data_IF_270786105369
#
_entry.id   IF_270786105369
#
_cell.length_a   1.000
_cell.length_b   1.000
_cell.length_c   1.000
_cell.angle_alpha   90.00
_cell.angle_beta   90.00
_cell.angle_gamma   90.00
#
_symmetry.space_group_name_H-M   'P 1'
#
loop_
_entity.id
_entity.type
_entity.pdbx_description
1 polymer ?
#
# COMPACT_ATOMS: atom_id res chain seq x y z
N UNK A 1 51.43 -49.39 -21.87
CA UNK A 1 50.09 -48.86 -22.65
C UNK A 1 48.68 -49.09 -21.97
N UNK A 2 48.21 -48.48 -20.94
CA UNK A 2 47.39 -48.29 -20.74
C UNK A 2 46.48 -46.50 -20.00
N UNK A 3 45.60 -45.91 -20.87
CA UNK A 3 44.76 -45.03 -20.99
C UNK A 3 44.71 -44.69 -19.89
N UNK A 4 44.52 -43.29 -19.39
CA UNK A 4 43.54 -42.83 -18.09
C UNK A 4 42.06 -42.34 -18.80
N UNK A 5 41.27 -42.16 -17.82
CA UNK A 5 39.78 -42.07 -18.30
C UNK A 5 39.84 -41.04 -16.85
N UNK A 6 39.53 -39.62 -17.28
CA UNK A 6 39.73 -38.39 -16.72
C UNK A 6 37.82 -38.59 -16.32
N UNK A 7 37.55 -38.30 -15.12
CA UNK A 7 35.83 -38.41 -14.75
C UNK A 7 35.75 -36.31 -14.64
N UNK A 8 34.75 -35.96 -15.71
CA UNK A 8 34.08 -34.69 -16.14
C UNK A 8 33.37 -34.45 -14.13
N UNK A 9 33.87 -33.68 -13.19
CA UNK A 9 33.21 -33.02 -12.59
C UNK A 9 32.26 -32.00 -12.87
N UNK A 10 31.02 -32.27 -12.85
CA UNK A 10 29.81 -31.41 -13.21
C UNK A 10 29.90 -30.65 -12.24
N UNK A 11 29.93 -29.50 -11.90
CA UNK A 11 29.44 -28.20 -11.19
C UNK A 11 28.02 -27.96 -11.24
N UNK A 12 27.06 -28.59 -10.38
CA UNK A 12 25.76 -28.19 -10.49
C UNK A 12 25.63 -27.17 -9.02
N UNK A 13 25.95 -26.59 -8.72
CA UNK A 13 25.90 -25.62 -7.88
C UNK A 13 25.92 -24.09 -7.85
N UNK A 14 25.73 -23.60 -8.74
CA UNK A 14 25.75 -21.88 -8.99
C UNK A 14 24.66 -20.90 -8.97
N UNK A 15 23.39 -21.74 -8.91
CA UNK A 15 21.93 -20.49 -8.65
C UNK A 15 21.53 -20.55 -7.41
N UNK A 16 21.81 -21.47 -6.10
CA UNK A 16 21.41 -21.33 -5.47
C UNK A 16 22.67 -20.43 -4.22
N UNK A 17 23.28 -19.96 -4.93
CA UNK A 17 24.15 -19.26 -4.01
C UNK A 17 24.06 -17.74 -4.76
N UNK A 18 23.86 -17.68 -5.81
CA UNK A 18 23.72 -16.54 -6.55
C UNK A 18 22.51 -15.88 -5.65
N UNK A 19 21.44 -16.61 -5.39
CA UNK A 19 20.05 -16.05 -4.36
C UNK A 19 20.57 -16.10 -3.47
N UNK A 20 21.30 -16.59 -2.79
CA UNK A 20 21.44 -16.09 -1.03
C UNK A 20 22.74 -15.09 -1.12
N UNK A 21 22.91 -14.68 -1.79
CA UNK A 21 24.27 -13.44 -1.83
C UNK A 21 23.17 -11.94 -2.41
N UNK A 22 21.69 -12.25 -3.30
CA UNK A 22 21.35 -11.15 -3.37
C UNK A 22 20.54 -10.44 -2.05
N UNK A 23 19.82 -11.43 -1.13
CA UNK A 23 19.25 -11.33 0.23
C UNK A 23 19.97 -10.75 0.82
N UNK A 24 21.60 -11.41 1.23
CA UNK A 24 22.46 -10.16 2.03
C UNK A 24 22.89 -8.99 1.95
N UNK A 25 22.31 -7.97 0.92
CA UNK A 25 23.02 -7.02 0.62
C UNK A 25 22.23 -5.71 0.80
N UNK A 26 20.98 -5.92 0.62
CA UNK A 26 19.95 -5.17 1.25
C UNK A 26 20.26 -4.41 2.01
N UNK A 27 20.69 -2.72 2.00
CA UNK A 27 20.46 -1.78 3.39
C UNK A 27 19.43 -1.89 3.88
N UNK A 28 19.12 -1.75 5.19
CA UNK A 28 17.92 -1.67 5.90
C UNK A 28 17.52 -0.65 5.59
N UNK A 29 15.68 -1.03 5.86
CA UNK A 29 14.78 -0.08 5.30
C UNK A 29 14.84 1.60 5.41
N UNK A 30 15.85 2.06 6.31
CA UNK A 30 15.88 3.50 6.42
C UNK A 30 16.97 3.87 5.71
N UNK A 31 17.87 3.15 5.18
CA UNK A 31 18.95 3.72 4.42
C UNK A 31 19.02 3.29 2.53
N UNK A 32 18.15 2.38 2.36
CA UNK A 32 17.75 2.54 0.89
C UNK A 32 16.82 3.40 0.68
N UNK A 33 17.32 3.72 -0.84
CA UNK A 33 16.79 4.78 -1.30
C UNK A 33 15.22 5.01 -1.90
N UNK A 34 13.86 5.87 -1.76
CA UNK A 34 12.80 5.72 -1.58
C UNK A 34 12.48 5.61 -2.63
N UNK A 35 11.17 4.41 -3.06
CA UNK A 35 10.47 4.03 -4.61
C UNK A 35 9.78 4.99 -4.86
N UNK A 36 9.77 5.23 -6.08
CA UNK A 36 9.13 5.88 -6.80
C UNK A 36 8.02 5.01 -7.65
N UNK A 37 6.83 5.77 -7.11
CA UNK A 37 5.75 4.91 -7.35
C UNK A 37 4.48 6.14 -8.02
N UNK A 38 3.03 5.21 -8.79
CA UNK A 38 2.36 6.04 -9.31
C UNK A 38 1.18 6.11 -8.13
N UNK A 39 0.82 7.20 -7.85
CA UNK A 39 -0.01 7.57 -6.60
C UNK A 39 -1.73 6.73 -7.29
N UNK A 40 -2.07 5.72 -6.77
CA UNK A 40 -3.00 4.54 -6.56
C UNK A 40 -5.02 5.43 -6.75
N UNK A 41 -4.54 6.67 -7.03
CA UNK A 41 -6.01 7.46 -7.53
C UNK A 41 -6.23 7.87 -8.50
N UNK A 42 -7.07 8.79 -8.92
CA UNK A 42 -7.64 9.56 -10.17
C UNK A 42 -8.38 10.82 -9.46
N UNK A 43 -7.71 12.07 -9.62
CA UNK A 43 -8.44 13.25 -9.29
C UNK A 43 -8.11 13.94 -7.78
N UNK A 44 -8.31 14.58 -7.45
CA UNK A 44 -8.20 15.48 -5.99
C UNK A 44 -8.70 14.79 -4.70
N UNK A 45 -7.72 14.08 -3.89
CA UNK A 45 -7.29 13.63 -2.77
C UNK A 45 -6.67 14.62 -2.09
N UNK A 46 -7.08 13.94 -0.89
CA UNK A 46 -6.50 14.89 0.77
C UNK A 46 -5.44 13.47 1.30
N UNK A 47 -4.38 14.12 1.53
CA UNK A 47 -3.02 13.07 2.42
C UNK A 47 -3.91 13.01 4.57
N UNK A 48 -3.46 12.16 4.68
CA UNK A 48 -3.74 11.94 5.98
C UNK A 48 -3.07 11.06 6.74
N UNK A 49 -2.00 11.06 7.74
CA UNK A 49 -1.62 10.03 8.78
C UNK A 49 -0.44 9.66 7.93
N UNK A 50 0.19 10.83 7.03
CA UNK A 50 1.44 10.39 5.79
C UNK A 50 2.92 10.06 7.09
N UNK A 51 3.92 9.79 6.52
CA UNK A 51 5.31 9.97 6.97
C UNK A 51 6.02 11.12 7.30
N UNK A 52 5.25 12.11 5.99
CA UNK A 52 6.35 13.33 6.17
C UNK A 52 5.56 14.29 7.18
N UNK A 53 4.85 14.38 8.20
CA UNK A 53 3.97 14.18 9.15
C UNK A 53 4.80 13.83 10.37
N UNK A 54 4.76 12.46 10.21
CA UNK A 54 5.37 11.88 11.61
C UNK A 54 5.96 10.97 11.34
N UNK A 55 6.76 9.46 11.78
CA UNK A 55 7.31 8.47 11.54
C UNK A 55 7.15 7.45 13.16
N UNK A 56 7.06 6.60 13.61
CA UNK A 56 5.68 5.69 12.53
C UNK A 56 4.04 6.74 12.21
N UNK A 57 3.78 6.47 10.79
CA UNK A 57 2.80 7.24 10.76
C UNK A 57 2.14 6.67 11.25
N UNK A 58 1.55 5.50 11.09
CA UNK A 58 0.31 4.33 11.87
C UNK A 58 1.07 3.83 12.88
N UNK A 59 2.15 2.79 12.95
CA UNK A 59 2.57 1.66 13.63
C UNK A 59 3.74 1.27 13.15
N UNK A 60 4.72 0.74 14.33
CA UNK A 60 6.11 -0.11 13.44
C UNK A 60 5.10 -1.71 13.03
N UNK A 61 4.13 -1.97 13.88
CA UNK A 61 3.41 -3.23 13.42
C UNK A 61 2.83 -3.45 12.39
N UNK A 62 2.97 -4.69 11.10
CA UNK A 62 2.14 -4.81 10.09
C UNK A 62 2.84 -3.92 8.95
N UNK A 63 3.73 -3.69 9.35
CA UNK A 63 4.65 -2.66 7.90
C UNK A 63 4.35 -1.61 7.72
N UNK A 64 3.62 -0.85 8.69
CA UNK A 64 2.60 0.28 8.33
C UNK A 64 3.48 1.60 9.04
N UNK A 65 4.77 1.53 9.17
CA UNK A 65 6.08 2.56 9.82
C UNK A 65 5.65 3.77 8.67
N UNK A 66 5.55 4.16 7.17
CA UNK A 66 5.66 5.01 6.64
C UNK A 66 4.02 4.39 5.21
N UNK A 67 2.67 4.21 6.39
CA UNK A 67 1.88 3.90 5.64
C UNK A 67 1.09 5.53 5.33
N UNK A 68 0.12 5.68 4.66
CA UNK A 68 -0.21 6.92 4.57
C UNK A 68 -1.68 6.43 4.26
N UNK A 69 -2.76 7.31 4.14
CA UNK A 69 -4.26 7.47 4.11
C UNK A 69 -4.84 8.80 3.24
N UNK A 70 -5.30 8.16 2.33
CA UNK A 70 -5.77 9.18 0.78
C UNK A 70 -7.79 9.25 1.36
N UNK A 71 -8.15 10.55 1.26
CA UNK A 71 -9.40 10.46 1.43
C UNK A 71 -9.76 11.66 0.57
N UNK A 72 -10.66 11.94 -0.18
CA UNK A 72 -11.63 12.62 -1.01
C UNK A 72 -12.05 13.71 -0.36
N UNK A 73 -11.83 14.67 0.97
CA UNK A 73 -11.95 15.39 1.81
C UNK A 73 -11.06 16.52 2.10
N UNK A 74 -11.43 18.02 1.75
CA UNK A 74 -10.13 18.82 1.91
C UNK A 74 -9.45 18.79 3.84
N UNK A 75 -10.70 18.67 4.34
CA UNK A 75 -10.41 18.81 5.94
C UNK A 75 -11.26 17.15 6.95
N UNK A 76 -10.57 17.17 8.12
CA UNK A 76 -11.56 16.15 9.11
C UNK A 76 -12.54 17.35 9.33
N UNK A 77 -14.23 16.87 8.82
CA UNK A 77 -15.41 17.48 9.27
C UNK A 77 -15.21 17.15 11.02
N UNK A 78 -15.77 18.26 11.79
CA UNK A 78 -15.82 18.37 12.78
C UNK A 78 -16.35 17.09 13.87
N UNK A 79 -16.21 16.73 14.63
CA UNK A 79 -16.81 15.86 14.99
C UNK A 79 -18.04 15.66 15.57
N UNK A 80 -18.76 14.72 14.85
CA UNK A 80 -20.58 14.69 15.06
C UNK A 80 -20.90 14.30 16.24
N UNK A 81 -21.80 14.75 16.69
CA UNK A 81 -22.84 14.53 18.26
C UNK A 81 -23.63 13.72 17.69
N UNK A 82 -24.65 13.71 16.86
CA UNK A 82 -25.77 12.93 15.86
C UNK A 82 -25.68 13.53 14.56
N UNK A 83 -25.75 12.61 13.24
CA UNK A 83 -26.11 11.10 14.10
C UNK A 83 -24.59 10.30 14.04
N UNK A 84 -25.17 9.35 15.20
CA UNK A 84 -23.83 8.69 15.93
C UNK A 84 -23.20 7.77 14.53
N UNK A 85 -23.02 7.62 13.63
CA UNK A 85 -22.89 6.34 12.61
C UNK A 85 -23.62 7.32 10.77
N UNK A 86 -22.79 7.34 9.89
CA UNK A 86 -22.96 7.37 8.40
C UNK A 86 -22.76 6.31 7.82
N UNK A 87 -23.79 6.49 6.75
CA UNK A 87 -23.87 5.39 5.60
C UNK A 87 -22.23 5.92 4.94
N UNK A 88 -21.66 4.61 4.45
CA UNK A 88 -20.21 4.86 3.59
C UNK A 88 -20.44 5.98 2.43
N UNK A 89 -21.27 5.17 1.89
CA UNK A 89 -21.31 5.98 0.46
C UNK A 89 -22.34 7.49 0.51
N UNK A 90 -22.36 7.97 2.02
CA UNK A 90 -22.38 9.56 1.58
C UNK A 90 -20.98 10.54 1.71
N UNK A 91 -19.73 9.37 1.82
CA UNK A 91 -18.67 10.20 1.83
C UNK A 91 -17.75 10.30 0.39
N UNK A 92 -17.65 11.26 0.06
CA UNK A 92 -16.60 11.52 -1.28
C UNK A 92 -15.76 10.20 -2.15
N UNK A 93 -15.30 9.68 -1.15
CA UNK A 93 -14.08 8.46 -1.39
C UNK A 93 -14.87 7.37 -1.47
N UNK A 94 -16.03 7.04 -0.76
CA UNK A 94 -16.43 5.68 -1.42
C UNK A 94 -17.02 5.24 -2.87
N UNK A 95 -16.35 4.29 -3.00
CA UNK A 95 -16.72 3.78 -4.54
C UNK A 95 -15.62 4.64 -5.74
N UNK A 96 -14.65 5.12 -5.25
CA UNK A 96 -13.86 5.70 -5.87
C UNK A 96 -12.97 4.65 -6.43
N UNK A 97 -12.44 4.92 -8.05
CA UNK A 97 -11.53 3.68 -8.79
C UNK A 97 -9.97 3.83 -7.70
N UNK A 98 -9.41 2.42 -7.51
CA UNK A 98 -8.16 2.69 -7.00
C UNK A 98 -7.30 1.72 -8.03
N UNK A 99 -6.37 2.51 -8.10
CA UNK A 99 -5.29 2.07 -9.30
C UNK A 99 -3.92 0.84 -8.67
N UNK A 100 -3.55 0.63 -9.90
CA UNK A 100 -2.09 0.18 -9.72
C UNK A 100 -0.95 1.43 -9.82
N UNK A 101 -0.20 0.88 -8.90
CA UNK A 101 1.08 2.26 -8.49
C UNK A 101 1.86 2.29 -9.29
N UNK A 102 2.21 0.94 -9.55
CA UNK A 102 2.89 0.34 -10.81
C UNK A 102 2.89 -0.81 -11.10
N UNK A 103 3.87 -1.34 -12.34
CA UNK A 103 3.56 -2.99 -12.78
C UNK A 103 3.96 -3.76 -12.23
N UNK A 104 2.93 -5.13 -11.96
CA UNK A 104 3.45 -5.78 -10.44
C UNK A 104 2.32 -7.49 -10.53
N UNK A 105 2.65 -7.87 -9.72
CA UNK A 105 1.58 -9.25 -9.56
C UNK A 105 0.73 -9.10 -8.51
N UNK A 106 -0.53 -9.77 -8.52
CA UNK A 106 -1.33 -9.86 -7.68
C UNK A 106 -0.95 -11.19 -6.72
N UNK A 107 -0.69 -10.85 -5.33
CA UNK A 107 0.07 -12.17 -4.41
C UNK A 107 -0.96 -12.52 -3.51
N UNK A 108 -1.97 -11.06 -3.24
CA UNK A 108 -3.48 -11.20 -2.42
C UNK A 108 -4.10 -10.74 -2.72
N UNK A 109 -5.86 -11.09 -2.57
CA UNK A 109 -6.89 -10.89 -2.57
C UNK A 109 -8.04 -10.76 -1.83
N UNK A 110 -8.12 -9.95 -1.22
CA UNK A 110 -9.17 -10.56 0.23
C UNK A 110 -10.38 -9.54 -0.20
N UNK A 111 -11.87 -9.95 -0.42
CA UNK A 111 -12.81 -9.53 -0.87
C UNK A 111 -13.94 -10.33 0.13
N UNK A 112 -15.02 -9.24 0.41
CA UNK A 112 -16.36 -10.48 1.00
C UNK A 112 -16.16 -9.86 2.77
N UNK A 113 -15.34 -9.09 3.08
CA UNK A 113 -16.07 -8.35 4.35
C UNK A 113 -16.47 -7.25 3.92
N UNK A 114 -17.73 -6.64 5.10
CA UNK A 114 -18.50 -5.65 4.80
C UNK A 114 -18.08 -4.38 4.75
N UNK A 115 -18.26 -3.28 4.02
CA UNK A 115 -18.66 -1.97 4.45
C UNK A 115 -19.40 -1.45 5.53
N UNK A 116 -18.56 -1.09 6.80
CA UNK A 116 -19.69 -0.73 7.94
C UNK A 116 -19.98 1.04 7.79
N UNK A 117 -20.90 1.14 8.77
CA UNK A 117 -21.20 2.61 8.69
C UNK A 117 -19.82 3.37 9.75
N UNK A 118 -19.76 4.67 9.15
CA UNK A 118 -18.64 5.16 10.02
C UNK A 118 -18.16 5.49 11.66
N UNK A 119 -17.42 6.01 11.75
CA UNK A 119 -17.48 6.05 13.11
C UNK A 119 -16.52 7.64 14.04
N UNK A 120 -17.35 8.33 13.01
CA UNK A 120 -16.36 9.71 12.88
C UNK A 120 -17.38 10.74 14.12
N UNK A 121 -18.17 10.35 14.58
CA UNK A 121 -19.05 11.04 15.76
C UNK A 121 -17.85 10.43 17.29
N UNK A 122 -18.40 11.08 18.36
CA UNK A 122 -18.21 11.86 19.44
C UNK A 122 -18.69 10.05 20.19
N UNK A 123 -19.69 9.79 19.57
CA UNK A 123 -20.13 7.76 20.28
C UNK A 123 -19.56 6.92 19.55
N UNK A 124 -19.43 6.89 18.02
CA UNK A 124 -18.44 6.16 17.38
C UNK A 124 -16.83 5.83 18.11
N UNK A 125 -16.39 7.49 18.48
CA UNK A 125 -15.42 7.43 18.90
C UNK A 125 -15.41 6.18 20.38
N UNK A 126 -16.52 6.94 21.39
CA UNK A 126 -16.09 5.46 22.53
C UNK A 126 -16.55 4.47 22.22
N UNK A 127 -17.50 3.94 21.11
CA UNK A 127 -16.98 2.65 21.01
C UNK A 127 -16.24 2.20 19.72
N UNK A 128 -14.88 3.15 19.57
CA UNK A 128 -13.72 2.43 18.46
C UNK A 128 -12.85 1.71 19.60
N UNK A 129 -12.75 2.29 20.95
CA UNK A 129 -12.10 1.68 21.99
C UNK A 129 -11.80 0.07 22.50
N UNK A 130 -13.14 -0.58 22.46
CA UNK A 130 -12.83 -1.79 22.69
C UNK A 130 -13.08 -2.46 21.38
N UNK A 131 -13.22 -2.06 20.68
CA UNK A 131 -13.58 -2.75 19.16
C UNK A 131 -12.08 -3.23 18.95
N UNK A 132 -11.25 -1.69 18.91
CA UNK A 132 -9.59 -1.72 18.49
C UNK A 132 -8.96 -3.03 18.93
N UNK A 133 -9.43 -2.92 20.47
CA UNK A 133 -8.81 -4.13 21.45
C UNK A 133 -8.91 -5.60 20.84
N UNK A 134 -10.70 -5.76 20.54
CA UNK A 134 -10.97 -6.88 19.87
C UNK A 134 -10.11 -7.42 18.72
N UNK A 135 -9.94 -6.33 17.58
CA UNK A 135 -9.45 -6.38 16.82
C UNK A 135 -7.86 -6.41 16.40
N UNK A 136 -7.45 -6.07 17.27
CA UNK A 136 -5.57 -6.09 17.85
C UNK A 136 -5.85 -7.49 18.22
N UNK A 137 -6.86 -8.30 18.86
CA UNK A 137 -5.89 -9.75 19.09
C UNK A 137 -6.70 -10.43 17.95
N UNK A 138 -7.28 -9.92 16.92
CA UNK A 138 -8.03 -10.58 15.37
C UNK A 138 -6.75 -10.85 14.35
N UNK A 139 -6.90 -11.34 13.27
CA UNK A 139 -5.55 -11.73 12.37
C UNK A 139 -5.43 -10.27 11.31
N UNK A 140 -4.73 -10.48 10.85
CA UNK A 140 -4.33 -8.89 10.39
C UNK A 140 -5.34 -8.66 9.36
N UNK A 141 -6.14 -9.96 8.88
CA UNK A 141 -7.06 -9.48 7.66
C UNK A 141 -8.09 -8.81 8.27
N UNK A 142 -8.45 -8.68 8.97
CA UNK A 142 -9.61 -7.86 10.11
C UNK A 142 -8.93 -6.65 10.43
N UNK A 143 -8.06 -5.87 10.21
CA UNK A 143 -7.02 -4.90 10.53
C UNK A 143 -7.19 -4.13 8.83
N UNK A 144 -6.79 -4.82 8.05
CA UNK A 144 -6.84 -4.34 6.90
C UNK A 144 -8.09 -4.38 5.83
N UNK A 145 -9.22 -4.91 6.51
CA UNK A 145 -10.50 -5.01 5.43
C UNK A 145 -10.07 -6.02 4.54
N UNK A 146 -10.90 -5.65 2.95
CA UNK A 146 -10.35 -5.87 1.76
C UNK A 146 -9.72 -5.38 1.59
N UNK A 147 -8.67 -6.00 0.71
CA UNK A 147 -7.21 -5.34 0.25
C UNK A 147 -6.54 -6.59 -0.60
N UNK A 148 -6.05 -5.88 -1.19
CA UNK A 148 -4.91 -6.17 -1.99
C UNK A 148 -3.19 -6.16 -1.89
N UNK A 149 -2.55 -7.18 -2.20
CA UNK A 149 -1.21 -7.23 -2.19
C UNK A 149 -0.24 -7.47 -3.75
N UNK A 150 0.16 -6.12 -3.75
CA UNK A 150 0.84 -6.19 -5.40
C UNK A 150 2.21 -6.85 -4.84
N UNK A 151 3.00 -7.87 -5.65
CA UNK A 151 4.11 -7.57 -5.58
C UNK A 151 4.79 -6.81 -7.10
N UNK A 152 5.86 -5.86 -6.51
CA UNK A 152 6.09 -4.68 -7.44
C UNK A 152 8.22 -5.21 -8.47
N UNK A 153 8.15 -6.84 -7.98
CA UNK A 153 9.37 -7.16 -7.65
C UNK A 153 10.58 -6.23 -6.68
N UNK A 154 11.90 -6.64 -6.77
CA UNK A 154 13.04 -6.44 -5.76
C UNK A 154 12.84 -6.32 -4.62
N UNK A 155 11.81 -7.67 -3.93
CA UNK A 155 11.41 -7.29 -2.41
C UNK A 155 10.44 -6.48 -2.11
N UNK A 156 9.73 -5.85 -3.09
CA UNK A 156 8.42 -4.41 -2.51
C UNK A 156 7.46 -5.11 -2.57
N UNK A 157 6.79 -4.63 -1.84
CA UNK A 157 5.22 -5.46 -2.33
C UNK A 157 4.35 -3.89 -1.70
N UNK A 158 3.58 -3.76 -2.38
CA UNK A 158 2.40 -2.32 -2.43
C UNK A 158 1.05 -2.61 -1.74
N UNK A 159 0.30 -2.53 -0.54
CA UNK A 159 -0.76 -2.94 -0.02
C UNK A 159 -1.92 -1.61 -0.37
N UNK A 160 -3.04 -1.93 -0.92
CA UNK A 160 -3.86 -1.00 -0.78
C UNK A 160 -5.05 -2.17 -0.18
N UNK A 161 -5.46 -0.99 1.07
CA UNK A 161 -6.80 -2.01 2.25
C UNK A 161 -7.89 -0.75 2.06
N UNK A 162 -8.64 -1.11 2.81
CA UNK A 162 -9.91 -0.91 3.25
C UNK A 162 -10.88 -1.20 1.72
N UNK A 163 -10.97 -1.74 1.12
CA UNK A 163 -11.51 -1.75 0.07
C UNK A 163 -13.18 -1.84 -0.17
N UNK A 164 -13.72 -1.63 -1.05
CA UNK A 164 -15.07 -1.60 -1.03
C UNK A 164 -15.55 -3.04 -1.12
N UNK A 165 -16.58 -4.07 -0.46
CA UNK A 165 -16.93 -4.87 -1.07
C UNK A 165 -17.57 -5.22 -2.15
N UNK A 166 -16.61 -6.78 -2.22
CA UNK A 166 -16.80 -6.61 -3.77
C UNK A 166 -16.80 -6.35 -5.53
N UNK A 167 -15.87 -5.49 -4.77
CA UNK A 167 -15.04 -4.43 -6.01
C UNK A 167 -14.18 -4.92 -6.41
N UNK A 168 -13.38 -6.08 -6.46
CA UNK A 168 -12.06 -6.31 -6.64
C UNK A 168 -11.97 -6.38 -8.06
N UNK A 169 -11.52 -6.45 -9.13
CA UNK A 169 -11.23 -6.31 -10.89
C UNK A 169 -10.20 -7.42 -10.94
N UNK A 170 -9.48 -7.61 -10.42
CA UNK A 170 -8.33 -8.38 -10.16
C UNK A 170 -8.40 -9.28 -9.51
N UNK A 171 -7.45 -10.99 -9.83
CA UNK A 171 -7.14 -12.55 -8.91
C UNK A 171 -6.22 -12.44 -8.72
N UNK A 172 -5.51 -13.54 -7.30
CA UNK A 172 -4.35 -13.85 -7.12
C UNK A 172 -3.57 -14.03 -8.29
N UNK A 173 -2.24 -13.81 -9.07
CA UNK A 173 -1.66 -14.35 -9.60
C UNK A 173 -1.88 -13.47 -10.93
N UNK A 174 -2.95 -12.64 -11.20
CA UNK A 174 -3.23 -11.48 -12.36
C UNK A 174 -1.79 -10.53 -12.25
N UNK A 175 -1.56 -10.50 -13.46
CA UNK A 175 -0.32 -9.12 -13.79
C UNK A 175 -0.92 -8.07 -13.68
N UNK A 176 -0.18 -6.75 -13.05
CA UNK A 176 -1.19 -5.35 -13.53
C UNK A 176 -0.37 -4.47 -13.93
N UNK A 177 -0.44 -3.48 -15.08
CA UNK A 177 -0.15 -2.51 -15.19
C UNK A 177 -0.23 -1.28 -14.35
N UNK A 178 0.71 -0.41 -14.45
CA UNK A 178 0.57 1.24 -13.78
C UNK A 178 -0.43 1.62 -13.93
N UNK A 179 -1.27 2.25 -13.31
CA UNK A 179 -2.92 3.14 -13.16
C UNK A 179 -3.66 2.50 -13.88
N UNK A 180 -3.33 0.83 -14.05
CA UNK A 180 -4.94 0.22 -14.43
C UNK A 180 -5.96 -0.16 -12.54
N UNK A 181 -6.91 -0.32 -13.24
CA UNK A 181 -7.81 0.30 -11.99
C UNK A 181 -8.11 -1.21 -11.27
N UNK A 182 -8.02 -1.31 -10.01
CA UNK A 182 -7.72 -3.13 -9.49
C UNK A 182 -8.96 -2.99 -8.36
N UNK A 183 -9.54 -2.08 -8.43
CA UNK A 183 -10.64 -1.69 -6.52
C UNK A 183 -11.22 -0.26 -6.84
N UNK A 184 -12.33 -0.71 -5.51
CA UNK A 184 -12.51 0.51 -5.38
C UNK A 184 -12.89 1.08 -3.95
N UNK A 185 -12.34 2.29 -3.38
CA UNK A 185 -12.18 2.54 -2.26
C UNK A 185 -13.50 2.22 -1.30
N UNK A 186 -13.50 1.75 -0.18
CA UNK A 186 -14.53 1.18 1.06
C UNK A 186 -14.09 1.83 2.19
N UNK A 187 -14.99 1.27 3.36
CA UNK A 187 -14.66 1.01 4.15
C UNK A 187 -14.85 -0.05 5.38
N UNK A 188 -13.98 -1.01 4.40
CA UNK A 188 -13.80 -2.14 5.73
C UNK A 188 -12.32 -2.51 6.52
N UNK A 189 -12.84 -3.67 7.71
CA UNK A 189 -11.82 -3.81 8.18
C UNK A 189 -11.78 -2.34 9.32
N UNK A 190 -10.75 -2.23 10.05
CA UNK A 190 -10.42 -0.83 10.97
C UNK A 190 -10.14 0.51 9.82
N UNK A 191 -11.40 0.72 9.72
CA UNK A 191 -11.55 2.08 8.79
C UNK A 191 -12.83 3.17 9.80
N UNK A 192 -12.52 4.46 10.14
CA UNK A 192 -13.21 4.88 10.67
C UNK A 192 -14.43 5.70 9.55
N UNK A 193 -13.89 5.86 8.35
CA UNK A 193 -14.55 6.43 7.23
C UNK A 193 -13.57 6.24 5.84
N UNK A 194 -14.52 6.27 4.98
CA UNK A 194 -13.74 5.79 3.29
C UNK A 194 -12.76 6.67 3.50
N UNK A 195 -11.77 5.87 3.18
CA UNK A 195 -10.55 6.44 2.51
C UNK A 195 -9.29 4.77 1.92
N UNK A 196 -8.69 4.89 1.50
CA UNK A 196 -7.79 4.39 0.58
C UNK A 196 -6.15 4.78 1.69
N UNK A 197 -6.26 3.10 2.60
CA UNK A 197 -4.76 3.24 3.43
C UNK A 197 -3.91 2.30 2.25
N UNK A 198 -2.69 3.20 2.50
CA UNK A 198 -1.75 2.52 1.32
C UNK A 198 -0.35 2.68 1.97
N UNK A 199 0.58 1.40 1.69
CA UNK A 199 1.62 0.89 2.53
C UNK A 199 2.67 0.19 1.64
N UNK A 200 4.08 0.60 1.54
CA UNK A 200 5.18 -0.16 0.91
C UNK A 200 5.48 -0.69 1.66
N UNK A 201 5.99 -2.23 1.86
CA UNK A 201 6.68 -3.12 1.99
C UNK A 201 7.54 -4.38 1.45
N UNK A 202 8.40 -4.69 2.50
CA UNK A 202 9.83 -5.61 2.36
C UNK A 202 9.05 -7.03 2.01
N UNK A 203 7.83 -7.38 1.86
CA UNK A 203 7.96 -8.50 1.83
C UNK A 203 6.22 -9.11 1.98
N UNK A 204 5.74 -10.20 1.39
CA UNK A 204 3.84 -10.45 1.06
C UNK A 204 3.51 -10.37 2.20
N UNK A 205 3.90 -11.13 3.55
CA UNK A 205 3.03 -11.07 4.62
C UNK A 205 3.38 -9.75 5.56
N UNK A 206 2.41 -9.01 6.01
CA UNK A 206 2.17 -7.66 6.85
C UNK A 206 2.99 -7.91 8.19
N UNK A 207 2.72 -9.05 8.81
CA UNK A 207 3.21 -9.96 10.45
C UNK A 207 4.54 -9.80 10.30
N UNK A 208 5.54 -10.10 9.38
CA UNK A 208 6.85 -10.26 9.01
C UNK A 208 7.59 -9.54 8.29
N UNK A 209 7.17 -8.71 6.91
CA UNK A 209 7.55 -7.25 6.83
C UNK A 209 8.17 -6.51 7.84
N UNK A 210 9.15 -5.33 6.75
CA UNK A 210 8.71 -3.95 7.42
C UNK A 210 8.60 -3.05 6.12
N UNK A 211 8.13 -2.20 6.55
CA UNK A 211 7.68 -0.92 6.31
C UNK A 211 8.52 -0.25 5.00
N UNK A 212 8.78 0.39 3.78
CA UNK A 212 9.28 0.94 3.04
C UNK A 212 9.02 2.15 2.30
N UNK A 213 9.99 3.15 2.41
CA UNK A 213 9.84 4.42 2.13
C UNK A 213 9.39 4.12 0.46
N UNK A 214 8.40 4.92 0.05
CA UNK A 214 8.76 5.46 -1.07
C UNK A 214 8.33 6.89 -1.46
N UNK A 215 8.10 7.66 -2.76
CA UNK A 215 7.54 8.59 -3.57
C UNK A 215 6.62 8.78 -4.35
N UNK A 216 6.11 9.95 -4.58
CA UNK A 216 5.03 10.00 -5.40
C UNK A 216 5.52 11.61 -5.61
N UNK A 217 5.13 11.93 -7.41
CA UNK A 217 4.80 13.07 -8.00
C UNK A 217 3.28 13.64 -8.04
N UNK A 218 2.91 14.32 -7.22
CA UNK A 218 1.71 15.22 -7.21
C UNK A 218 2.01 16.89 -7.18
N UNK A 219 0.81 17.41 -8.06
CA UNK A 219 0.62 18.72 -7.42
C UNK A 219 -0.28 19.21 -6.22
N UNK A 220 -0.03 19.80 -5.45
CA UNK A 220 -1.12 20.27 -4.14
C UNK A 220 -2.15 21.44 -4.78
N UNK A 221 -3.04 21.41 -3.83
CA UNK A 221 -4.12 22.75 -4.19
C UNK A 221 -3.86 23.68 -5.00
N UNK A 222 -2.65 24.33 -5.13
CA UNK A 222 -2.08 25.60 -5.33
C UNK A 222 -1.81 25.28 -7.38
N UNK A 223 -1.58 24.27 -7.57
CA UNK A 223 -0.94 23.05 -8.70
C UNK A 223 0.40 23.31 -8.88
N UNK A 224 1.18 23.60 -7.75
CA UNK A 224 2.48 23.12 -8.03
C UNK A 224 2.96 21.73 -7.55
N UNK A 225 3.52 21.37 -8.41
CA UNK A 225 4.21 20.12 -8.58
C UNK A 225 5.09 20.12 -7.29
N UNK A 226 5.59 18.46 -6.79
CA UNK A 226 6.13 17.82 -6.02
C UNK A 226 6.48 16.60 -6.24
N UNK A 227 7.41 16.02 -5.42
CA UNK A 227 8.23 14.52 -5.33
C UNK A 227 9.00 14.78 -4.44
N UNK A 228 7.60 13.38 -3.93
CA UNK A 228 7.79 13.10 -2.47
C UNK A 228 6.65 12.46 -1.84
N UNK A 229 6.35 12.30 -0.57
CA UNK A 229 5.42 11.88 0.29
C UNK A 229 4.52 13.21 1.42
N UNK A 230 3.55 13.30 0.31
CA UNK A 230 2.50 14.78 1.11
C UNK A 230 2.48 14.14 2.52
N UNK A 231 2.63 15.60 2.87
CA UNK A 231 1.88 16.31 4.37
C UNK A 231 0.88 15.96 5.08
N UNK A 232 0.42 15.77 6.05
CA UNK A 232 -1.38 15.83 6.31
C UNK A 232 -1.54 16.62 6.06
N UNK A 233 -3.09 16.64 5.58
CA UNK A 233 -4.03 17.51 5.05
C UNK A 233 -3.72 18.40 3.98
N UNK A 234 -2.59 18.11 3.05
CA UNK A 234 -2.53 18.59 2.26
C UNK A 234 -3.11 18.10 0.78
N UNK A 235 -3.47 18.66 -0.09
CA UNK A 235 -4.36 18.41 -1.59
C UNK A 235 -3.75 17.69 -2.52
N UNK A 236 -3.56 16.35 -3.01
CA UNK A 236 -3.02 15.88 -4.11
C UNK A 236 -4.09 15.13 -4.87
N UNK A 237 -3.30 15.86 -6.21
CA UNK A 237 -3.41 16.01 -7.33
C UNK A 237 -2.37 14.69 -8.22
N UNK A 238 -2.53 13.38 -8.62
CA UNK A 238 -1.48 12.67 -9.35
C UNK A 238 -1.04 13.21 -10.43
N UNK A 239 -0.32 13.37 -10.84
CA UNK A 239 0.60 13.74 -12.17
C UNK A 239 1.32 12.68 -12.37
N UNK A 240 0.99 11.87 -13.89
CA UNK A 240 1.21 10.97 -14.57
C UNK A 240 2.84 11.02 -14.52
N UNK A 241 3.20 9.71 -14.21
CA UNK A 241 4.58 9.38 -14.40
C UNK A 241 4.62 9.99 -15.70
N UNK A 242 6.21 10.48 -15.90
CA UNK A 242 7.12 9.97 -17.16
C UNK A 242 6.83 8.83 -17.68
N UNK A 243 6.92 8.47 -18.71
CA UNK A 243 7.48 7.12 -19.45
C UNK A 243 9.02 7.03 -18.42
N UNK A 244 8.98 5.74 -17.90
CA UNK A 244 10.19 5.28 -17.30
C UNK A 244 11.06 5.01 -18.65
N UNK A 245 12.16 5.93 -18.15
CA UNK A 245 13.60 5.65 -18.90
C UNK A 245 13.94 4.27 -18.51
N UNK A 246 13.93 3.52 -19.87
CA UNK A 246 14.43 1.98 -19.43
C UNK A 246 15.42 2.28 -18.80
N UNK A 247 15.67 0.89 -17.56
CA UNK A 247 16.94 0.80 -17.04
C UNK A 247 17.92 1.18 -17.48
N UNK A 248 19.02 2.18 -17.05
CA UNK A 248 20.04 2.28 -17.57
C UNK A 248 21.30 0.91 -17.26
N UNK A 249 20.85 0.52 -18.70
CA UNK A 249 21.69 -1.25 -19.21
C UNK A 249 23.15 -0.66 -18.80
N UNK A 250 23.04 -1.91 -17.30
CA UNK A 250 24.44 -1.82 -17.19
C UNK A 250 24.96 -2.52 -18.25
N UNK A 251 25.88 -2.01 -19.18
CA UNK A 251 26.90 -2.44 -20.00
C UNK A 251 27.84 -3.30 -19.48
N UNK A 252 28.42 -4.16 -19.81
CA UNK A 252 29.67 -4.73 -19.03
C UNK A 252 30.77 -4.25 -18.36
#
# INVERSE_FOLDING_TARGET
MRQGGEGQCISAELPLMRQAMTRAQRPPAEEAPPLALGIPVHGRWTARNGPATKVPSHTHNLAQTYAIDLARRPAPEPVWLWPPARRPETYPSFGEPLLAPADGQVVTATDGQRDHLTRTSLAGLLYVLPEAFVRSIGLPRHLLGNHLILDLGDGAYAVLAHLRRRSLKVAVGDRVTAGQPLAECGNSGNSAEPHLHFQLMSGPDVTSAHGLRFTWRYQDGDGREHQGVPADNTCVVPVPNAPKDPPASYAP
#
